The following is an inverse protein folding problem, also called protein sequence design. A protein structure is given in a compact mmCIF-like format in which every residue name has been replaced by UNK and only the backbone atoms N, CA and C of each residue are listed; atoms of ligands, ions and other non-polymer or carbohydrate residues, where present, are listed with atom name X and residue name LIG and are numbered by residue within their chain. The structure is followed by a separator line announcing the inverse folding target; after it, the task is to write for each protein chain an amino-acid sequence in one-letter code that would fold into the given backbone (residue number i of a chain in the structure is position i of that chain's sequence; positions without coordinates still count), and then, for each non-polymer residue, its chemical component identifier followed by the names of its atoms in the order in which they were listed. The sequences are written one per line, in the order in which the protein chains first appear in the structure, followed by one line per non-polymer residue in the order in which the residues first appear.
data_IF_192396643097
#
_entry.id   IF_192396643097
#
_cell.length_a   1.000
_cell.length_b   1.000
_cell.length_c   1.000
_cell.angle_alpha   90.00
_cell.angle_beta   90.00
_cell.angle_gamma   90.00
#
_symmetry.space_group_name_H-M   'P 1'
#
loop_
_entity.id
_entity.type
_entity.pdbx_description
1 polymer ?
#
# COMPACT_ATOMS: atom_id res chain seq x y z
N UNK A 1 -27.82 -38.51 -34.77
CA UNK A 1 -27.52 -37.03 -33.90
C UNK A 1 -27.07 -37.51 -32.29
N UNK A 2 -25.63 -37.12 -32.07
CA UNK A 2 -25.00 -37.29 -30.73
C UNK A 2 -25.23 -36.05 -30.07
N UNK A 3 -26.24 -35.97 -29.25
CA UNK A 3 -26.50 -34.78 -27.92
C UNK A 3 -25.17 -35.40 -26.90
N UNK A 4 -24.92 -34.18 -26.22
CA UNK A 4 -24.19 -34.19 -24.84
C UNK A 4 -22.94 -34.98 -24.57
N UNK A 5 -22.10 -33.82 -24.19
CA UNK A 5 -21.44 -33.49 -23.33
C UNK A 5 -20.19 -32.75 -23.25
N UNK A 6 -20.32 -31.49 -22.96
CA UNK A 6 -19.39 -30.07 -23.09
C UNK A 6 -19.09 -30.48 -21.84
N UNK A 7 -18.51 -31.46 -20.92
CA UNK A 7 -17.74 -31.60 -19.65
C UNK A 7 -16.17 -30.34 -19.86
N UNK A 8 -16.59 -28.93 -19.63
CA UNK A 8 -15.61 -27.94 -19.98
C UNK A 8 -14.48 -28.78 -18.73
N UNK A 9 -13.12 -29.23 -19.52
CA UNK A 9 -12.28 -29.80 -18.73
C UNK A 9 -11.11 -28.56 -18.04
N UNK A 10 -11.50 -28.64 -16.96
CA UNK A 10 -10.41 -27.12 -16.66
C UNK A 10 -9.06 -27.65 -16.63
N UNK A 11 -8.72 -26.72 -17.83
CA UNK A 11 -7.01 -27.26 -17.68
C UNK A 11 -6.08 -26.75 -16.61
N UNK A 12 -4.98 -27.50 -16.71
CA UNK A 12 -4.29 -27.30 -15.36
C UNK A 12 -3.83 -25.26 -15.61
N UNK A 13 -3.52 -24.64 -15.65
CA UNK A 13 -3.44 -23.26 -15.78
C UNK A 13 -4.39 -22.35 -15.06
N UNK A 14 -5.95 -23.43 -15.84
CA UNK A 14 -6.87 -22.42 -15.50
C UNK A 14 -7.38 -22.84 -13.41
N UNK A 15 -6.56 -23.70 -13.26
CA UNK A 15 -6.54 -24.25 -11.44
C UNK A 15 -5.43 -23.16 -11.26
N UNK A 16 -4.52 -23.09 -11.64
CA UNK A 16 -3.40 -22.49 -11.26
C UNK A 16 -3.56 -20.81 -11.07
N UNK A 17 -4.48 -20.43 -12.11
CA UNK A 17 -4.85 -18.86 -11.79
C UNK A 17 -5.72 -18.97 -10.96
N UNK A 18 -6.66 -19.54 -11.00
CA UNK A 18 -7.74 -19.91 -9.52
C UNK A 18 -7.34 -19.91 -8.21
N UNK A 19 -5.95 -20.78 -7.82
CA UNK A 19 -5.66 -20.96 -6.72
C UNK A 19 -4.53 -19.87 -6.44
N UNK A 20 -4.36 -19.01 -7.52
CA UNK A 20 -3.23 -17.47 -7.05
C UNK A 20 -4.29 -16.36 -6.68
N UNK A 21 -5.57 -16.07 -7.57
CA UNK A 21 -6.51 -15.52 -7.21
C UNK A 21 -7.03 -15.50 -6.16
N UNK A 22 -7.37 -16.95 -5.49
CA UNK A 22 -7.66 -17.22 -3.93
C UNK A 22 -7.04 -16.54 -3.40
N UNK A 23 -5.69 -16.74 -3.54
CA UNK A 23 -4.45 -16.79 -2.32
C UNK A 23 -4.42 -14.93 -2.15
N UNK A 24 -4.56 -14.12 -3.23
CA UNK A 24 -4.42 -12.51 -3.22
C UNK A 24 -5.32 -11.95 -3.00
N UNK A 25 -7.03 -12.98 -3.23
CA UNK A 25 -7.92 -12.33 -2.32
C UNK A 25 -7.98 -12.75 -0.88
N UNK A 26 -7.62 -13.41 -0.62
CA UNK A 26 -7.36 -14.25 1.10
C UNK A 26 -6.68 -13.18 1.95
N UNK A 27 -5.67 -13.00 1.07
CA UNK A 27 -4.45 -12.13 1.48
C UNK A 27 -4.78 -10.14 1.66
N UNK A 28 -5.41 -10.08 0.75
CA UNK A 28 -6.05 -8.54 0.64
C UNK A 28 -7.26 -8.54 1.50
N UNK A 29 -7.95 -9.58 2.10
CA UNK A 29 -9.14 -9.59 3.19
C UNK A 29 -8.27 -9.52 4.51
N UNK A 30 -7.42 -10.03 4.54
CA UNK A 30 -6.75 -10.24 6.10
C UNK A 30 -5.86 -9.68 6.23
N UNK A 31 -5.73 -8.34 5.25
CA UNK A 31 -4.59 -7.07 5.21
C UNK A 31 -6.10 -6.25 5.64
N UNK A 32 -7.01 -6.41 5.42
CA UNK A 32 -8.07 -5.13 5.41
C UNK A 32 -8.88 -5.60 6.73
N UNK A 33 -8.70 -6.70 7.33
CA UNK A 33 -9.47 -6.98 8.85
C UNK A 33 -8.33 -6.41 9.81
N UNK A 34 -6.93 -6.73 9.29
CA UNK A 34 -5.74 -6.19 10.17
C UNK A 34 -5.52 -5.06 10.67
N UNK A 35 -5.90 -4.10 9.48
CA UNK A 35 -6.36 -2.60 9.23
C UNK A 35 -6.94 -2.27 9.78
N UNK A 36 -8.59 -3.14 10.08
CA UNK A 36 -9.65 -2.70 10.98
C UNK A 36 -9.04 -2.66 12.54
N UNK A 37 -8.69 -3.78 12.81
CA UNK A 37 -8.20 -3.79 14.16
C UNK A 37 -7.03 -3.29 14.43
N UNK A 38 -6.28 -2.73 13.90
CA UNK A 38 -5.35 -1.32 14.25
C UNK A 38 -6.57 -0.26 14.78
N UNK A 39 -7.32 0.22 13.60
CA UNK A 39 -8.22 1.82 13.71
C UNK A 39 -9.08 0.93 14.93
N UNK A 40 -9.38 0.21 15.43
CA UNK A 40 -10.30 0.40 16.74
C UNK A 40 -9.41 -0.16 18.17
N UNK A 41 -7.91 -0.63 17.87
CA UNK A 41 -7.31 -1.03 19.08
C UNK A 41 -6.52 0.73 19.09
N UNK A 42 -6.35 1.58 18.12
CA UNK A 42 -5.99 2.78 18.02
C UNK A 42 -7.46 3.91 18.58
N UNK A 43 -8.73 3.74 18.19
CA UNK A 43 -10.02 4.29 18.81
C UNK A 43 -10.48 3.82 20.33
N UNK A 44 -9.67 2.57 21.06
CA UNK A 44 -9.89 2.10 22.28
C UNK A 44 -9.06 2.63 23.05
N UNK A 45 -7.70 2.51 22.50
CA UNK A 45 -6.40 3.31 23.14
C UNK A 45 -6.44 4.97 23.84
N UNK A 46 -6.97 5.24 22.44
CA UNK A 46 -6.91 7.07 22.66
C UNK A 46 -8.23 7.23 23.08
N UNK A 47 -9.67 6.86 22.83
CA UNK A 47 -10.76 7.29 22.49
C UNK A 47 -11.19 7.86 21.13
N UNK A 48 -12.15 8.69 20.92
CA UNK A 48 -12.72 9.60 19.90
C UNK A 48 -12.49 11.29 20.56
N UNK A 49 -11.43 11.21 19.75
CA UNK A 49 -10.84 13.00 20.68
C UNK A 49 -9.80 13.14 19.57
N UNK A 50 -8.82 14.42 19.58
CA UNK A 50 -8.36 15.23 18.54
C UNK A 50 -7.31 14.53 18.29
N UNK A 51 -6.60 14.00 19.08
CA UNK A 51 -5.42 12.90 18.82
C UNK A 51 -5.21 11.82 18.16
N UNK A 52 -6.88 11.09 18.20
CA UNK A 52 -6.86 9.97 17.02
C UNK A 52 -7.55 10.69 15.76
N UNK A 53 -8.14 12.06 15.54
CA UNK A 53 -8.44 12.53 14.08
C UNK A 53 -6.94 12.63 13.31
N UNK A 54 -6.03 13.34 14.65
CA UNK A 54 -4.53 13.85 13.66
C UNK A 54 -3.82 12.32 13.60
N UNK A 55 -4.00 11.47 14.04
CA UNK A 55 -2.99 10.25 13.90
C UNK A 55 -3.87 9.70 12.64
N UNK A 56 -5.33 9.78 12.63
CA UNK A 56 -5.90 8.99 10.77
C UNK A 56 -5.77 9.91 9.63
N UNK A 57 -5.47 11.56 10.00
CA UNK A 57 -5.16 12.28 8.99
C UNK A 57 -3.89 12.27 8.69
N UNK A 58 -3.13 12.13 9.70
CA UNK A 58 -1.53 11.77 9.39
C UNK A 58 -1.13 10.91 8.52
N UNK A 59 -1.93 9.41 9.00
CA UNK A 59 -1.85 8.33 8.20
C UNK A 59 -2.43 8.37 6.87
N UNK A 60 -3.39 8.81 6.46
CA UNK A 60 -4.05 9.19 5.24
C UNK A 60 -2.78 9.59 3.87
N UNK A 61 -1.89 10.85 4.46
CA UNK A 61 -0.98 10.71 3.58
C UNK A 61 0.10 10.01 3.03
N UNK A 62 0.73 8.97 3.87
CA UNK A 62 1.48 7.77 3.34
C UNK A 62 0.88 6.98 2.72
N UNK A 63 -0.41 6.79 2.98
CA UNK A 63 -1.48 6.44 2.15
C UNK A 63 -2.03 6.39 0.69
N UNK A 64 -2.48 7.72 0.16
CA UNK A 64 -2.60 7.85 -1.42
C UNK A 64 -1.24 7.93 -1.45
N UNK A 65 -0.14 8.40 -0.97
CA UNK A 65 1.06 8.02 -1.94
C UNK A 65 1.28 6.84 -2.20
N UNK A 66 0.92 5.72 -0.94
CA UNK A 66 1.24 4.73 -1.72
C UNK A 66 0.05 3.59 -2.90
N UNK A 67 -1.24 4.22 -2.50
CA UNK A 67 -1.87 4.37 -3.61
C UNK A 67 -1.68 4.83 -5.00
N UNK A 68 -1.14 6.07 -5.35
CA UNK A 68 -0.76 6.40 -6.52
C UNK A 68 0.73 5.90 -6.61
N UNK A 69 1.50 5.60 -6.20
CA UNK A 69 2.59 4.66 -6.33
C UNK A 69 3.06 3.57 -6.23
N UNK A 70 2.16 2.68 -6.01
CA UNK A 70 2.87 0.94 -6.02
C UNK A 70 1.03 0.58 -6.40
N UNK A 71 -0.04 1.09 -5.79
CA UNK A 71 -1.01 -0.08 -6.18
C UNK A 71 -1.45 -0.15 -7.72
N UNK A 72 -0.97 0.26 -8.47
CA UNK A 72 -0.63 0.47 -10.26
C UNK A 72 0.58 0.61 -10.63
N UNK A 73 0.74 2.01 -10.74
CA UNK A 73 1.94 2.85 -11.41
C UNK A 73 3.11 1.42 -11.20
N UNK A 74 3.75 1.65 -10.19
CA UNK A 74 4.99 0.33 -10.11
C UNK A 74 4.99 -1.09 -11.04
N UNK A 75 3.63 -1.80 -10.65
CA UNK A 75 3.31 -3.07 -10.92
C UNK A 75 3.20 -2.65 -12.43
N UNK A 76 2.23 -2.29 -13.25
CA UNK A 76 2.20 -2.10 -14.76
C UNK A 76 3.51 -1.49 -15.23
N UNK A 77 4.71 -0.82 -14.37
CA UNK A 77 5.53 -0.78 -15.27
C UNK A 77 6.95 -1.89 -14.84
N UNK A 78 6.86 -2.72 -13.57
CA UNK A 78 8.34 -3.49 -13.04
C UNK A 78 7.50 -4.83 -13.67
N UNK A 79 6.24 -5.29 -13.76
CA UNK A 79 6.06 -6.64 -13.88
C UNK A 79 6.55 -7.29 -15.43
N UNK A 80 6.21 -6.01 -16.53
CA UNK A 80 6.88 -6.52 -17.85
C UNK A 80 8.24 -6.17 -18.18
N UNK A 81 9.00 -5.61 -17.27
CA UNK A 81 10.44 -5.36 -17.27
C UNK A 81 11.32 -6.86 -16.33
N UNK A 82 10.55 -6.95 -15.36
CA UNK A 82 10.59 -8.39 -14.72
C UNK A 82 10.60 -9.31 -15.21
N UNK A 83 9.64 -10.04 -15.63
CA UNK A 83 9.38 -10.87 -16.97
C UNK A 83 10.46 -11.35 -17.97
N UNK A 84 10.36 -10.15 -18.61
CA UNK A 84 11.68 -10.00 -20.04
C UNK A 84 12.87 -10.39 -19.66
N UNK A 85 13.19 -10.00 -18.39
CA UNK A 85 15.12 -9.84 -17.90
C UNK A 85 15.13 -11.34 -17.47
N UNK A 86 13.80 -12.18 -16.40
CA UNK A 86 14.00 -13.63 -15.97
C UNK A 86 13.73 -14.46 -17.20
N UNK A 87 13.07 -13.99 -18.60
CA UNK A 87 13.31 -14.94 -19.59
C UNK A 87 14.64 -14.76 -20.56
N UNK A 88 15.00 -13.68 -20.58
CA UNK A 88 16.32 -13.43 -21.66
C UNK A 88 17.46 -12.92 -21.02
N UNK A 89 17.69 -12.82 -19.67
CA UNK A 89 19.06 -12.27 -18.86
C UNK A 89 19.46 -13.14 -18.07
N UNK A 90 20.65 -12.86 -17.67
CA UNK A 90 21.14 -13.79 -16.60
C UNK A 90 20.88 -13.84 -15.25
N UNK A 91 21.00 -14.59 -14.29
CA UNK A 91 20.41 -14.80 -13.11
C UNK A 91 21.05 -13.45 -12.12
N UNK A 92 22.30 -13.24 -12.44
CA UNK A 92 23.15 -11.76 -12.24
C UNK A 92 22.56 -10.67 -12.54
N UNK A 93 22.07 -10.25 -13.89
CA UNK A 93 21.56 -8.84 -14.14
C UNK A 93 19.75 -9.08 -13.72
N UNK A 94 19.30 -10.24 -13.41
CA UNK A 94 18.16 -9.95 -12.62
C UNK A 94 18.33 -9.70 -11.39
N UNK A 95 19.08 -10.32 -10.80
CA UNK A 95 18.83 -9.83 -9.23
C UNK A 95 19.65 -8.05 -9.01
N UNK A 96 20.70 -7.83 -9.87
CA UNK A 96 20.93 -6.68 -10.35
C UNK A 96 19.93 -5.55 -10.69
N UNK A 97 18.64 -5.82 -11.61
CA UNK A 97 17.74 -5.74 -11.35
C UNK A 97 16.93 -5.05 -10.36
N UNK A 98 16.22 -6.07 -9.78
CA UNK A 98 15.76 -6.78 -8.42
C UNK A 98 16.47 -5.72 -7.45
N UNK A 99 17.54 -5.59 -7.07
CA UNK A 99 18.64 -4.33 -6.33
C UNK A 99 18.11 -3.00 -6.47
N UNK A 100 18.48 -2.60 -7.84
CA UNK A 100 18.01 -1.71 -8.00
C UNK A 100 16.38 -1.05 -7.63
N UNK A 101 15.87 -1.78 -8.48
CA UNK A 101 14.23 -1.14 -8.41
C UNK A 101 13.73 -1.22 -6.44
N UNK A 102 14.27 -2.11 -5.83
CA UNK A 102 14.02 -2.11 -4.54
C UNK A 102 15.28 -0.92 -3.54
N UNK A 103 16.66 -0.67 -4.09
CA UNK A 103 17.09 0.55 -3.73
C UNK A 103 16.05 2.00 -3.57
N UNK A 104 15.61 1.68 -5.29
CA UNK A 104 14.96 2.95 -5.41
C UNK A 104 13.73 3.45 -4.55
N UNK A 105 12.80 1.92 -4.60
CA UNK A 105 11.82 1.95 -3.85
C UNK A 105 11.98 2.64 -2.24
N UNK A 106 13.45 1.81 -1.77
CA UNK A 106 13.77 2.12 -0.37
C UNK A 106 13.84 3.78 -0.05
N UNK A 107 14.54 4.73 -1.37
CA UNK A 107 15.43 5.98 -1.51
C UNK A 107 13.71 6.76 -1.48
N UNK A 108 12.60 6.25 -2.25
CA UNK A 108 11.66 6.93 -2.25
C UNK A 108 10.67 6.76 -1.08
N UNK A 109 10.82 5.97 -0.45
CA UNK A 109 10.20 5.73 0.89
C UNK A 109 10.84 6.65 2.08
N UNK A 110 12.29 6.57 2.24
CA UNK A 110 13.32 7.56 2.75
C UNK A 110 12.75 8.81 2.88
N UNK A 111 12.99 9.46 1.31
CA UNK A 111 12.49 10.90 0.90
C UNK A 111 11.22 11.44 1.61
N UNK A 112 10.46 10.54 1.07
CA UNK A 112 8.68 10.78 1.59
C UNK A 112 8.52 11.03 2.92
N UNK A 113 9.49 9.97 3.90
CA UNK A 113 9.15 9.97 5.38
C UNK A 113 9.84 10.99 5.61
N UNK A 114 10.95 11.61 5.64
CA UNK A 114 11.77 13.03 5.80
C UNK A 114 10.81 14.42 5.42
N UNK A 115 10.96 13.76 3.98
CA UNK A 115 9.98 15.24 3.29
C UNK A 115 8.64 15.44 4.26
N UNK A 116 7.65 14.42 4.46
CA UNK A 116 6.33 14.15 5.37
C UNK A 116 7.33 15.03 6.63
N UNK A 117 7.84 14.20 7.10
CA UNK A 117 8.12 14.81 8.85
C UNK A 117 8.72 16.28 8.84
N UNK A 118 9.47 17.09 8.01
CA UNK A 118 9.96 18.56 7.40
C UNK A 118 8.35 19.19 7.37
N UNK A 119 7.72 17.85 6.41
CA UNK A 119 6.50 19.15 6.06
C UNK A 119 5.11 19.03 7.31
N UNK A 120 5.39 18.14 8.05
CA UNK A 120 4.48 18.03 9.32
C UNK A 120 3.79 19.07 9.73
N UNK A 121 4.52 20.54 9.92
CA UNK A 121 3.93 22.08 10.87
C UNK A 121 2.88 22.57 9.85
N UNK A 122 3.30 22.43 8.19
CA UNK A 122 2.48 23.02 7.21
C UNK A 122 1.18 22.09 7.26
N UNK A 123 1.49 20.78 6.97
CA UNK A 123 0.34 19.65 6.95
C UNK A 123 -0.75 19.98 7.65
N UNK A 124 -0.30 20.12 9.26
CA UNK A 124 -1.47 20.02 10.10
C UNK A 124 -2.33 21.31 10.24
N UNK A 125 -1.92 22.82 9.50
CA UNK A 125 -2.42 23.98 9.07
C UNK A 125 -3.22 23.74 8.08
N UNK A 126 -3.28 22.55 7.12
CA UNK A 126 -3.59 22.61 6.04
C UNK A 126 -4.96 22.10 5.68
N UNK A 127 -4.75 20.22 6.20
CA UNK A 127 -5.51 19.24 6.40
C UNK A 127 -7.11 19.27 6.88
N UNK A 128 -7.07 19.70 8.09
CA UNK A 128 -8.33 20.19 9.39
C UNK A 128 -8.59 21.39 8.94
N UNK A 129 -9.71 21.82 8.47
CA UNK A 129 -10.70 22.83 8.63
C UNK A 129 -11.26 23.06 9.90
N UNK A 130 -10.56 23.14 10.96
CA UNK A 130 -10.58 22.91 12.17
C UNK A 130 -9.60 23.27 13.74
N UNK A 131 -8.25 22.91 13.70
CA UNK A 131 -6.89 23.03 14.31
C UNK A 131 -6.83 24.65 14.72
N UNK A 132 -7.48 25.64 13.71
CA UNK A 132 -7.07 26.78 13.90
C UNK A 132 -7.66 27.71 15.29
N UNK A 133 -8.62 26.97 15.74
CA UNK A 133 -9.42 27.77 16.57
C UNK A 133 -9.23 27.90 17.92
N UNK A 134 -8.41 26.33 18.28
CA UNK A 134 -7.97 26.50 20.10
C UNK A 134 -6.42 26.23 19.84
N UNK A 135 -5.88 27.24 20.78
CA UNK A 135 -3.86 27.45 21.25
C UNK A 135 -3.38 25.89 21.42
N UNK A 136 -4.02 25.04 22.02
CA UNK A 136 -3.82 24.26 23.37
C UNK A 136 -3.56 22.75 22.50
N UNK A 137 -4.03 22.85 20.84
CA UNK A 137 -3.95 21.48 20.06
C UNK A 137 -2.94 21.85 19.01
N UNK A 138 -2.25 23.18 19.48
CA UNK A 138 -1.09 23.32 18.18
C UNK A 138 0.24 22.66 19.02
N UNK A 139 0.58 22.94 20.46
CA UNK A 139 1.11 22.38 20.77
C UNK A 139 1.49 21.17 21.17
N UNK A 140 0.22 20.43 21.11
CA UNK A 140 0.21 18.78 20.83
C UNK A 140 0.38 18.11 20.14
N UNK A 141 0.59 19.13 18.74
CA UNK A 141 0.67 18.57 17.36
C UNK A 141 2.49 18.46 16.31
N UNK A 142 3.41 19.37 17.63
CA UNK A 142 4.64 19.58 17.22
C UNK A 142 5.01 18.93 17.89
N UNK A 143 5.59 18.09 18.96
CA UNK A 143 6.28 16.99 19.48
C UNK A 143 5.98 15.73 19.07
#
# INVERSE_FOLDING_TARGET
MPEGQWIYKVSSSERQVLGALGSIGAATVASRVLGFARDMIVALAFGAGPVTDAFFVAFRIPNILRRLLAEGALSTAVIPVFTEYAVTRSRQELVRLLRAVLAAALLVLVATTVAGGAAAPWIVTVIPPGFGSDPDQRDLAVQ
#
